data_IF_224459114052
#
_entry.id   IF_224459114052
#
_cell.length_a   1.000
_cell.length_b   1.000
_cell.length_c   1.000
_cell.angle_alpha   90.00
_cell.angle_beta   90.00
_cell.angle_gamma   90.00
#
_symmetry.space_group_name_H-M   'P 1'
#
loop_
_entity.id
_entity.type
_entity.pdbx_description
1 polymer ?
#
# COMPACT_ATOMS: atom_id res chain seq x y z
N UNK A 1 -4.61 -11.78 21.97
CA UNK A 1 -4.91 -11.64 20.94
C UNK A 1 -3.93 -11.63 19.51
N UNK A 2 -4.04 -12.93 18.59
CA UNK A 2 -3.61 -13.26 17.56
C UNK A 2 -4.10 -12.92 16.08
N UNK A 3 -5.09 -12.30 15.90
CA UNK A 3 -5.90 -11.64 15.13
C UNK A 3 -5.00 -10.31 14.21
N UNK A 4 -5.01 -10.53 12.98
CA UNK A 4 -4.31 -9.46 12.04
C UNK A 4 -5.19 -8.86 11.33
N UNK A 5 -4.84 -7.31 11.21
CA UNK A 5 -5.97 -6.63 10.14
C UNK A 5 -5.06 -5.98 8.96
N UNK A 6 -6.01 -5.82 7.72
CA UNK A 6 -5.69 -4.80 6.64
C UNK A 6 -6.37 -3.73 6.55
N UNK A 7 -5.41 -2.83 6.47
CA UNK A 7 -5.61 -1.70 6.45
C UNK A 7 -5.34 -0.89 5.33
N UNK A 8 -6.48 -0.25 4.63
CA UNK A 8 -6.33 0.50 3.23
C UNK A 8 -5.86 2.27 3.49
N UNK A 9 -4.96 2.53 4.18
CA UNK A 9 -4.32 3.82 4.33
C UNK A 9 -3.90 4.76 3.45
N UNK A 10 -4.54 4.77 2.30
CA UNK A 10 -4.58 5.60 1.41
C UNK A 10 -4.91 7.19 1.24
N UNK A 11 -5.44 7.66 2.65
CA UNK A 11 -6.10 8.90 2.98
C UNK A 11 -7.14 9.29 2.71
N UNK A 12 -8.28 8.24 2.17
CA UNK A 12 -9.59 8.17 1.39
C UNK A 12 -10.55 7.54 2.27
N UNK A 13 -10.21 5.83 2.24
CA UNK A 13 -10.84 5.33 2.82
C UNK A 13 -11.15 5.16 4.49
N UNK A 14 -10.35 5.64 5.17
CA UNK A 14 -9.89 5.30 6.75
C UNK A 14 -9.47 6.78 7.34
N UNK A 15 -10.16 6.94 8.11
CA UNK A 15 -10.02 8.55 8.56
C UNK A 15 -8.55 8.61 9.85
N UNK A 16 -7.78 9.55 9.45
CA UNK A 16 -6.67 9.81 10.42
C UNK A 16 -7.34 9.50 11.72
N UNK A 17 -7.62 9.21 12.76
CA UNK A 17 -7.84 8.92 13.95
C UNK A 17 -8.31 7.22 14.24
N UNK A 18 -8.96 6.86 13.17
CA UNK A 18 -8.92 5.81 13.28
C UNK A 18 -7.63 4.77 12.82
N UNK A 19 -6.92 4.98 11.85
CA UNK A 19 -5.51 4.39 11.99
C UNK A 19 -4.34 4.96 12.95
N UNK A 20 -4.57 5.87 13.44
CA UNK A 20 -3.83 6.26 14.93
C UNK A 20 -4.80 5.39 15.59
N UNK A 21 -5.75 4.96 16.21
CA UNK A 21 -6.52 4.21 16.86
C UNK A 21 -6.64 2.59 16.68
N UNK A 22 -6.26 2.47 15.73
CA UNK A 22 -6.12 0.97 15.28
C UNK A 22 -4.06 0.87 15.39
N UNK A 23 -3.54 1.78 14.87
CA UNK A 23 -1.88 1.15 15.37
C UNK A 23 -1.56 1.59 16.73
N UNK A 24 -2.83 2.22 17.62
CA UNK A 24 -2.64 2.07 18.54
C UNK A 24 -2.65 1.09 19.78
N UNK A 25 -3.78 0.04 19.42
CA UNK A 25 -4.36 -1.24 19.91
C UNK A 25 -4.22 -2.48 19.46
N UNK A 26 -3.77 -2.45 18.19
CA UNK A 26 -2.69 -3.38 17.57
C UNK A 26 -1.70 -3.68 17.49
N UNK A 27 -0.99 -2.89 16.92
CA UNK A 27 1.09 -2.38 16.83
C UNK A 27 1.14 -2.91 15.74
N UNK A 28 2.53 -2.10 15.32
CA UNK A 28 2.90 -2.73 13.67
C UNK A 28 2.98 -4.59 13.51
N UNK A 29 2.96 -4.78 14.35
CA UNK A 29 3.48 -6.41 13.98
C UNK A 29 1.91 -6.68 13.92
N UNK A 30 0.54 -6.61 14.12
CA UNK A 30 -0.68 -7.25 13.66
C UNK A 30 -1.01 -6.13 12.55
N UNK A 31 -0.26 -5.43 11.66
CA UNK A 31 -1.05 -4.24 10.65
C UNK A 31 -0.33 -4.71 9.58
N UNK A 32 -1.45 -5.25 8.41
CA UNK A 32 -0.58 -5.07 7.04
C UNK A 32 -1.15 -4.10 6.45
N UNK A 33 -0.54 -2.72 5.71
CA UNK A 33 -0.58 -2.11 4.54
C UNK A 33 -1.19 -2.41 3.35
N UNK A 34 -2.31 -2.57 2.96
CA UNK A 34 -2.42 -3.06 1.33
C UNK A 34 -3.43 -2.12 0.68
N UNK A 35 -3.01 -2.34 -0.71
CA UNK A 35 -3.43 -1.09 -1.57
C UNK A 35 -5.05 -1.09 -1.88
N UNK A 36 -5.43 -2.55 -1.91
CA UNK A 36 -6.78 -2.98 -2.43
C UNK A 36 -6.77 -2.15 -4.01
N UNK A 37 -5.90 -2.26 -4.77
CA UNK A 37 -6.00 -1.38 -5.95
C UNK A 37 -6.57 -2.43 -7.09
N UNK A 38 -6.96 -1.36 -8.00
CA UNK A 38 -7.62 -1.78 -9.40
C UNK A 38 -6.66 -1.73 -10.17
N UNK A 39 -7.41 -2.29 -11.24
CA UNK A 39 -7.24 -2.10 -13.09
C UNK A 39 -6.88 -0.34 -13.15
N UNK A 40 -7.96 0.40 -12.66
CA UNK A 40 -7.33 1.75 -12.58
C UNK A 40 -6.10 2.12 -12.60
N UNK A 41 -5.55 1.74 -11.39
CA UNK A 41 -4.18 2.21 -10.83
C UNK A 41 -3.43 2.72 -11.86
N UNK A 42 -2.65 3.39 -12.03
CA UNK A 42 -1.59 3.84 -12.60
C UNK A 42 -1.73 4.22 -14.17
N UNK A 43 -3.32 3.99 -14.33
CA UNK A 43 -3.51 4.95 -15.79
C UNK A 43 -4.26 6.04 -15.83
N UNK A 44 -3.71 6.98 -17.22
CA UNK A 44 -3.94 8.29 -17.27
C UNK A 44 -5.32 8.16 -17.98
N UNK A 45 -6.16 7.53 -18.38
CA UNK A 45 -7.23 7.76 -19.10
C UNK A 45 -8.36 6.80 -19.45
N UNK A 46 -9.86 7.45 -18.77
CA UNK A 46 -10.70 6.35 -18.83
C UNK A 46 -10.79 5.89 -20.17
N UNK A 47 -11.85 4.57 -20.61
CA UNK A 47 -12.67 4.26 -19.53
C UNK A 47 -11.86 3.35 -18.64
N UNK A 48 -12.46 3.41 -16.82
CA UNK A 48 -12.00 2.09 -16.43
C UNK A 48 -12.51 1.20 -16.41
N UNK A 49 -12.17 -0.28 -16.46
CA UNK A 49 -13.34 -1.57 -16.03
C UNK A 49 -12.03 -2.20 -14.83
N UNK A 50 -13.04 -2.78 -14.08
CA UNK A 50 -12.76 -3.44 -13.25
C UNK A 50 -13.31 -5.36 -13.30
N UNK A 51 -12.84 -6.03 -13.43
CA UNK A 51 -13.28 -7.32 -13.87
C UNK A 51 -12.73 -7.49 -15.38
N UNK A 52 -13.99 -8.66 -15.95
CA UNK A 52 -13.49 -8.40 -17.86
C UNK A 52 -13.61 -7.57 -18.11
N UNK A 53 -12.94 -7.37 -19.33
CA UNK A 53 -13.11 -6.64 -20.62
C UNK A 53 -14.44 -6.45 -21.02
N UNK A 54 -15.36 -7.30 -21.23
CA UNK A 54 -16.38 -7.77 -21.65
C UNK A 54 -17.81 -7.51 -20.51
N UNK A 55 -17.55 -7.77 -19.42
CA UNK A 55 -18.63 -7.58 -18.45
C UNK A 55 -18.08 -6.93 -17.02
N UNK A 56 -17.21 -6.32 -17.08
CA UNK A 56 -16.60 -5.76 -16.22
C UNK A 56 -17.10 -4.38 -15.96
N UNK A 57 -17.12 -4.03 -14.56
CA UNK A 57 -17.78 -2.60 -13.96
C UNK A 57 -16.70 -1.43 -14.42
N UNK A 58 -17.82 -0.85 -14.91
CA UNK A 58 -16.76 0.76 -14.95
C UNK A 58 -16.68 1.34 -14.17
N UNK A 59 -15.98 2.20 -13.55
CA UNK A 59 -15.46 2.71 -12.39
C UNK A 59 -14.77 4.34 -13.09
N UNK A 60 -15.05 5.11 -12.11
CA UNK A 60 -14.44 6.47 -12.44
C UNK A 60 -13.32 6.77 -11.32
N UNK A 61 -12.00 7.28 -11.71
CA UNK A 61 -11.20 7.47 -10.66
C UNK A 61 -11.42 9.72 -10.48
N UNK A 62 -11.91 10.05 -9.43
CA UNK A 62 -11.47 11.38 -8.91
C UNK A 62 -10.93 11.16 -7.75
N UNK A 63 -10.14 12.26 -7.37
CA UNK A 63 -9.21 12.63 -5.98
C UNK A 63 -8.04 11.68 -6.15
N UNK A 64 -7.65 10.53 -6.88
CA UNK A 64 -6.83 9.58 -6.89
C UNK A 64 -7.49 8.50 -5.87
N UNK A 65 -8.95 8.67 -6.06
CA UNK A 65 -10.23 7.14 -6.06
C UNK A 65 -10.87 6.43 -6.42
N UNK A 66 -11.20 5.25 -6.72
CA UNK A 66 -12.23 4.93 -7.99
C UNK A 66 -13.58 4.69 -6.94
N UNK A 67 -14.60 5.68 -8.04
CA UNK A 67 -15.89 5.20 -7.66
C UNK A 67 -16.62 4.50 -8.22
N UNK A 68 -18.35 3.79 -8.36
CA UNK A 68 -18.88 3.49 -9.04
C UNK A 68 -19.27 5.08 -9.62
N UNK A 69 -19.91 4.30 -10.67
CA UNK A 69 -20.44 6.10 -12.09
C UNK A 69 -21.28 6.91 -11.33
N UNK A 70 -22.00 6.12 -10.39
CA UNK A 70 -23.25 6.99 -9.52
C UNK A 70 -22.86 7.23 -7.97
N UNK A 71 -21.32 7.13 -7.79
CA UNK A 71 -20.58 7.76 -6.73
C UNK A 71 -21.78 6.87 -5.25
N UNK A 72 -22.22 6.08 -5.17
CA UNK A 72 -22.66 5.16 -4.46
C UNK A 72 -21.53 4.44 -3.48
N UNK A 73 -20.92 4.41 -3.89
CA UNK A 73 -19.58 3.69 -3.37
C UNK A 73 -18.09 3.75 -3.77
N UNK A 74 -17.13 3.61 -2.86
CA UNK A 74 -15.69 3.67 -3.20
C UNK A 74 -15.76 1.92 -4.41
N UNK A 75 -14.62 2.10 -5.37
CA UNK A 75 -15.14 0.77 -6.18
C UNK A 75 -13.42 0.28 -6.47
N UNK A 76 -13.06 0.38 -4.95
CA UNK A 76 -11.34 -0.42 -4.23
C UNK A 76 -10.39 0.90 -4.76
N UNK A 77 -9.35 0.84 -4.97
CA UNK A 77 -7.79 1.79 -4.97
C UNK A 77 -7.82 1.92 -5.52
N UNK A 78 -6.92 3.00 -5.74
CA UNK A 78 -5.70 3.72 -7.13
C UNK A 78 -4.51 4.07 -6.53
N UNK A 79 -4.65 3.51 -4.84
CA UNK A 79 -3.31 4.49 -4.62
C UNK A 79 -1.82 2.79 -4.43
N UNK A 80 -1.17 4.00 -4.68
CA UNK A 80 0.29 2.79 -4.78
C UNK A 80 0.95 2.81 -3.31
N UNK A 81 1.68 1.68 -3.19
CA UNK A 81 2.22 1.08 -1.32
C UNK A 81 3.29 3.17 -1.26
N UNK A 82 3.67 3.52 -2.32
CA UNK A 82 4.66 4.79 -1.80
C UNK A 82 3.64 5.89 -0.64
N UNK A 83 2.04 6.10 -1.77
CA UNK A 83 1.07 6.37 -1.26
C UNK A 83 0.68 5.95 0.24
N UNK A 84 0.97 4.73 0.29
CA UNK A 84 -0.03 4.54 1.40
C UNK A 84 1.08 4.48 2.58
N UNK A 85 3.10 4.48 2.40
CA UNK A 85 3.75 4.52 3.24
C UNK A 85 3.55 6.08 3.88
N UNK A 86 3.67 7.12 2.80
CA UNK A 86 3.09 8.63 2.94
C UNK A 86 2.66 9.07 3.94
N UNK A 87 1.16 8.80 3.74
CA UNK A 87 -0.07 8.52 4.24
C UNK A 87 -0.10 8.10 5.61
N UNK A 88 0.89 7.01 5.98
CA UNK A 88 0.33 6.30 7.44
C UNK A 88 1.51 7.61 8.21
N UNK A 89 2.65 7.99 7.44
CA UNK A 89 3.14 8.64 8.21
C UNK A 89 2.80 10.02 8.48
N UNK A 90 2.33 10.57 7.41
CA UNK A 90 1.40 11.78 7.75
C UNK A 90 0.49 12.08 8.78
N UNK A 91 -0.40 11.04 8.84
CA UNK A 91 -1.67 10.98 9.51
C UNK A 91 -1.36 10.00 10.82
N UNK A 92 -0.56 9.30 11.01
CA UNK A 92 -0.43 8.60 12.09
C UNK A 92 0.83 9.12 12.98
N UNK A 93 1.00 8.80 14.43
CA UNK A 93 2.50 8.71 14.95
C UNK A 93 3.29 7.56 14.63
N UNK A 94 2.69 6.76 13.98
CA UNK A 94 3.73 5.95 13.15
C UNK A 94 5.58 6.13 12.77
N UNK A 95 6.11 6.08 13.22
CA UNK A 95 7.59 5.93 12.87
C UNK A 95 8.14 5.19 11.31
N UNK A 96 9.08 5.64 10.16
CA UNK A 96 9.16 4.94 9.46
C UNK A 96 9.42 3.56 9.20
N UNK A 97 10.44 3.22 10.45
CA UNK A 97 10.38 1.23 11.26
C UNK A 97 9.19 0.89 10.74
N UNK A 98 8.24 1.61 11.62
CA UNK A 98 7.25 0.80 12.14
C UNK A 98 5.89 0.57 10.46
N UNK A 99 6.15 1.99 9.81
CA UNK A 99 5.24 1.91 8.59
C UNK A 99 5.76 0.67 7.72
N UNK A 100 6.93 1.24 7.54
CA UNK A 100 7.81 -0.26 6.81
C UNK A 100 7.42 -1.25 6.71
N UNK A 101 7.37 -1.62 8.02
CA UNK A 101 7.36 -3.01 8.62
C UNK A 101 5.71 -3.61 8.21
N UNK A 102 4.86 -2.64 8.33
CA UNK A 102 3.34 -2.89 7.88
C UNK A 102 3.33 -3.34 6.19
N UNK A 103 4.12 -2.63 5.64
CA UNK A 103 4.21 -2.95 4.65
C UNK A 103 4.93 -4.28 3.83
N UNK A 104 5.88 -4.81 4.71
CA UNK A 104 6.97 -5.61 4.32
C UNK A 104 6.51 -6.76 5.15
N UNK A 105 7.41 -6.89 6.32
CA UNK A 105 7.66 -8.16 7.30
C UNK A 105 6.74 -8.39 7.64
N UNK A 106 5.62 -7.40 8.15
CA UNK A 106 4.09 -7.92 8.66
C UNK A 106 3.39 -8.79 7.71
N UNK A 107 2.92 -8.43 6.00
CA UNK A 107 2.30 -9.25 5.09
C UNK A 107 3.38 -10.39 5.07
N UNK A 108 4.70 -10.34 5.01
CA UNK A 108 5.23 -11.45 4.67
C UNK A 108 5.31 -12.71 6.02
N UNK A 109 5.06 -11.84 7.22
CA UNK A 109 4.96 -13.10 7.84
C UNK A 109 3.09 -13.77 8.20
N UNK A 110 2.49 -13.06 7.76
CA UNK A 110 0.77 -13.36 7.31
C UNK A 110 0.71 -14.61 5.87
N UNK A 111 1.94 -14.28 4.68
CA UNK A 111 1.59 -15.22 3.79
C UNK A 111 2.85 -16.58 4.39
N UNK A 112 3.44 -16.29 5.64
CA UNK A 112 4.33 -17.71 5.61
C UNK A 112 5.84 -17.15 4.74
N UNK A 113 5.99 -16.54 4.47
CA UNK A 113 7.47 -16.26 3.75
C UNK A 113 8.16 -15.28 4.30
N UNK A 114 8.39 -15.07 5.62
CA UNK A 114 9.16 -14.33 6.26
C UNK A 114 10.17 -14.88 6.38
N UNK A 115 10.80 -15.92 6.19
CA UNK A 115 12.09 -16.75 6.42
C UNK A 115 13.36 -16.33 5.08
N UNK A 116 12.08 -15.26 4.09
CA UNK A 116 13.06 -15.05 2.88
C UNK A 116 12.81 -13.49 2.31
N UNK A 117 11.37 -12.99 2.80
CA UNK A 117 10.98 -11.71 2.39
C UNK A 117 11.18 -10.80 3.44
N UNK A 118 10.54 -9.91 2.96
CA UNK A 118 10.25 -8.14 4.46
C UNK A 118 10.81 -7.91 5.10
N UNK A 119 12.73 -7.91 4.97
CA UNK A 119 13.58 -7.50 5.61
C UNK A 119 14.78 -7.53 4.76
N UNK A 120 15.88 -6.82 4.99
CA UNK A 120 17.08 -7.04 4.67
C UNK A 120 17.82 -7.77 5.41
N UNK A 121 18.24 -8.68 5.77
CA UNK A 121 19.07 -9.76 5.93
C UNK A 121 19.88 -10.70 5.34
N UNK A 122 20.97 -11.78 5.61
CA UNK A 122 22.27 -12.49 5.29
C UNK A 122 21.46 -13.96 5.01
N UNK A 123 20.80 -14.13 3.69
CA UNK A 123 20.16 -15.56 3.30
C UNK A 123 18.59 -14.48 3.05
N UNK A 124 18.67 -13.92 2.86
CA UNK A 124 17.23 -13.37 2.69
C UNK A 124 17.59 -12.82 1.15
N UNK A 125 16.34 -12.97 0.55
CA UNK A 125 16.28 -12.42 -1.05
C UNK A 125 16.55 -10.90 -1.14
N UNK A 126 17.19 -10.61 -2.17
CA UNK A 126 17.77 -8.77 -1.85
C UNK A 126 16.68 -8.08 -2.76
N UNK A 127 15.36 -8.24 -2.63
CA UNK A 127 14.64 -7.60 -2.82
C UNK A 127 14.45 -5.92 -1.80
N UNK A 128 15.16 -4.57 -2.70
CA UNK A 128 15.46 -3.65 -2.04
C UNK A 128 14.67 -2.85 -2.46
N UNK A 129 14.56 -1.95 -2.11
CA UNK A 129 14.06 -0.31 -2.26
C UNK A 129 14.80 0.57 -1.94
N UNK A 130 15.24 1.58 -2.72
CA UNK A 130 15.87 2.83 -2.59
C UNK A 130 14.77 4.11 -2.19
N UNK A 131 14.50 4.77 -1.73
CA UNK A 131 13.53 5.75 -1.42
C UNK A 131 14.25 7.13 -0.88
N UNK A 132 14.21 8.35 -1.05
CA UNK A 132 14.35 9.71 -0.22
C UNK A 132 12.67 10.18 0.22
N UNK A 133 12.29 11.20 1.07
CA UNK A 133 11.52 11.54 1.95
C UNK A 133 11.73 12.66 1.46
N UNK A 134 11.04 13.45 0.72
CA UNK A 134 10.69 15.16 0.52
C UNK A 134 9.62 15.73 1.10
N UNK A 135 9.34 16.37 1.93
CA UNK A 135 8.09 17.20 1.96
C UNK A 135 6.33 16.04 2.52
N UNK A 136 7.00 15.29 3.07
CA UNK A 136 6.04 13.96 3.86
C UNK A 136 5.97 13.03 2.36
N UNK A 137 6.28 13.30 1.25
CA UNK A 137 6.23 11.93 0.18
C UNK A 137 7.22 11.02 -0.17
N UNK A 138 7.41 10.05 -0.21
CA UNK A 138 8.10 9.20 -0.89
C UNK A 138 8.12 9.03 -1.87
N UNK A 139 9.62 9.31 -2.11
CA UNK A 139 10.12 9.56 -3.86
C UNK A 139 10.87 7.90 -3.72
N UNK A 140 10.76 7.13 -5.03
CA UNK A 140 11.29 6.03 -5.09
C UNK A 140 12.21 6.22 -6.30
N UNK A 141 13.77 6.17 -5.79
CA UNK A 141 14.86 5.99 -6.95
C UNK A 141 15.08 4.77 -7.51
N UNK A 142 15.39 3.92 -6.84
CA UNK A 142 15.62 2.65 -7.15
C UNK A 142 14.59 1.39 -6.62
N UNK A 143 14.66 -0.08 -7.65
CA UNK A 143 14.04 -1.08 -7.45
C UNK A 143 15.24 -2.21 -7.25
N UNK A 144 15.23 -2.88 -6.60
CA UNK A 144 15.92 -4.18 -7.14
C UNK A 144 15.27 -5.36 -6.61
N UNK A 145 14.99 -6.38 -7.07
CA UNK A 145 14.42 -7.51 -7.37
C UNK A 145 15.11 -8.90 -7.26
N UNK A 146 15.44 -10.13 -6.43
CA UNK A 146 16.62 -11.18 -6.19
C UNK A 146 18.10 -10.21 -6.43
N UNK A 147 18.27 -8.84 -6.30
CA UNK A 147 19.40 -8.30 -6.58
C UNK A 147 19.66 -7.61 -8.04
N UNK A 148 18.55 -7.37 -8.71
CA UNK A 148 19.02 -7.12 -10.46
C UNK A 148 18.23 -5.84 -9.97
N UNK A 149 19.25 -4.46 -10.56
CA UNK A 149 18.28 -3.32 -10.41
C UNK A 149 16.98 -3.50 -11.78
N UNK A 150 16.10 -3.11 -11.17
CA UNK A 150 15.14 -3.10 -12.21
C UNK A 150 15.42 -1.28 -13.29
N UNK A 151 14.92 -1.53 -14.45
CA UNK A 151 15.24 -0.27 -14.94
C UNK A 151 14.14 0.43 -14.79
N UNK A 152 14.37 2.00 -15.02
CA UNK A 152 13.29 3.07 -14.48
C UNK A 152 12.12 2.85 -15.57
N UNK A 153 10.55 2.76 -15.15
CA UNK A 153 9.68 3.26 -15.66
C UNK A 153 9.19 4.42 -16.52
#
# INVERSE_FOLDING_TARGET
DDFRVELIADGCHLPAELLSLVLKVKGERKIALITDCTSAAGLTAPPYIIGSRKNGQTVVVEQGVAFLPDHSSFAGSVATTDRLLSTMLALTPATLPQAVRMLTLTPAEILGIADRKGRIAEGWDADILLFDREEGKIGIKEVYIGGKLLPKL
#
